data_IF_690487613102
#
_entry.id   IF_690487613102
#
_cell.length_a   1.000
_cell.length_b   1.000
_cell.length_c   1.000
_cell.angle_alpha   90.00
_cell.angle_beta   90.00
_cell.angle_gamma   90.00
#
_symmetry.space_group_name_H-M   'P 1'
#
loop_
_entity.id
_entity.type
_entity.pdbx_description
1 polymer ?
#
# COMPACT_ATOMS: atom_id res chain seq x y z
N UNK A 1 3.79 26.10 23.04
CA UNK A 1 2.81 24.69 22.44
C UNK A 1 2.30 24.81 21.39
N UNK A 2 1.32 25.68 20.98
CA UNK A 2 0.83 26.02 19.65
C UNK A 2 2.02 25.41 19.10
N UNK A 3 3.31 25.72 18.60
CA UNK A 3 4.25 25.28 17.63
C UNK A 3 4.24 24.23 17.19
N UNK A 4 4.40 23.09 18.59
CA UNK A 4 4.80 21.69 18.24
C UNK A 4 3.54 21.07 17.95
N UNK A 5 2.25 21.86 18.62
CA UNK A 5 1.50 20.73 17.97
C UNK A 5 0.65 21.03 17.20
N UNK A 6 1.01 21.71 15.95
CA UNK A 6 0.47 22.10 14.45
C UNK A 6 1.51 20.76 13.98
N UNK A 7 2.51 20.48 13.94
CA UNK A 7 3.12 19.55 13.35
C UNK A 7 2.90 18.08 13.92
N UNK A 8 2.72 18.10 15.30
CA UNK A 8 2.27 16.76 15.60
C UNK A 8 0.60 16.08 15.14
N UNK A 9 0.09 16.98 15.44
CA UNK A 9 -1.61 16.55 14.30
C UNK A 9 -1.09 16.48 13.06
N UNK A 10 -0.31 17.24 11.75
CA UNK A 10 -0.21 17.04 10.95
C UNK A 10 0.40 15.85 10.45
N UNK A 11 1.07 15.34 10.97
CA UNK A 11 1.98 14.27 11.19
C UNK A 11 1.16 12.84 11.23
N UNK A 12 0.15 13.02 12.63
CA UNK A 12 -0.88 12.07 13.24
C UNK A 12 -1.76 11.51 12.13
N UNK A 13 -1.79 12.11 11.48
CA UNK A 13 -2.93 11.60 10.01
C UNK A 13 -2.96 10.72 9.46
N UNK A 14 -1.56 10.59 8.78
CA UNK A 14 -0.69 9.57 8.05
C UNK A 14 -1.17 8.11 8.68
N UNK A 15 -0.60 8.21 10.22
CA UNK A 15 -0.74 6.70 11.03
C UNK A 15 -1.81 5.94 10.91
N UNK A 16 -2.43 7.04 11.61
CA UNK A 16 -4.30 6.98 11.66
C UNK A 16 -4.73 6.80 10.59
N UNK A 17 -4.78 7.21 9.44
CA UNK A 17 -5.08 6.59 8.42
C UNK A 17 -4.79 5.25 7.72
N UNK A 18 -3.44 5.00 7.87
CA UNK A 18 -2.75 3.69 7.89
C UNK A 18 -3.16 2.70 8.61
N UNK A 19 -3.70 2.89 9.71
CA UNK A 19 -4.07 2.03 10.79
C UNK A 19 -5.47 1.65 10.59
N UNK A 20 -6.53 2.72 10.16
CA UNK A 20 -7.80 2.51 10.08
C UNK A 20 -7.79 1.43 8.80
N UNK A 21 -6.86 1.87 7.94
CA UNK A 21 -7.10 0.83 6.41
C UNK A 21 -6.76 -0.66 6.82
N UNK A 22 -5.54 -0.83 7.10
CA UNK A 22 -5.26 -1.91 7.79
C UNK A 22 -5.94 -2.54 8.91
N UNK A 23 -6.82 -1.68 9.97
CA UNK A 23 -8.10 -2.58 10.66
C UNK A 23 -8.78 -2.70 9.87
N UNK A 24 -9.78 -2.26 8.45
CA UNK A 24 -10.55 -2.50 7.71
C UNK A 24 -10.57 -3.30 6.78
N UNK A 25 -9.35 -4.08 6.12
CA UNK A 25 -8.48 -4.83 5.39
C UNK A 25 -8.61 -6.25 6.44
N UNK A 26 -8.04 -5.98 7.72
CA UNK A 26 -8.13 -7.35 8.46
C UNK A 26 -9.49 -7.47 8.52
N UNK A 27 -10.46 -6.47 9.21
CA UNK A 27 -11.87 -7.21 9.13
C UNK A 27 -12.44 -8.04 7.98
N UNK A 28 -12.19 -7.62 6.65
CA UNK A 28 -12.57 -7.44 5.37
C UNK A 28 -12.22 -9.25 5.45
N UNK A 29 -10.85 -9.55 5.91
CA UNK A 29 -10.02 -11.08 5.48
C UNK A 29 -10.92 -12.13 6.43
N UNK A 30 -11.27 -11.47 7.98
CA UNK A 30 -11.76 -12.22 8.75
C UNK A 30 -13.09 -12.75 8.39
N UNK A 31 -14.30 -11.62 7.85
CA UNK A 31 -15.68 -11.89 7.54
C UNK A 31 -15.73 -12.69 6.31
N UNK A 32 -14.48 -12.57 5.00
CA UNK A 32 -14.54 -13.66 4.04
C UNK A 32 -14.76 -14.91 4.06
N UNK A 33 -13.03 -15.56 5.42
CA UNK A 33 -13.46 -16.85 6.27
C UNK A 33 -13.99 -17.26 6.61
N UNK A 34 -14.99 -16.16 8.01
CA UNK A 34 -16.23 -16.46 8.42
C UNK A 34 -17.29 -17.48 7.38
N UNK A 35 -17.85 -16.70 6.55
CA UNK A 35 -18.86 -16.55 5.42
C UNK A 35 -18.17 -18.59 5.14
N UNK A 36 -16.92 -18.43 4.33
CA UNK A 36 -16.32 -19.56 3.68
C UNK A 36 -16.92 -20.83 4.80
N UNK A 37 -16.34 -20.44 6.12
CA UNK A 37 -16.53 -21.93 7.19
C UNK A 37 -18.28 -21.88 7.44
N UNK A 38 -19.26 -21.07 7.32
CA UNK A 38 -20.38 -21.05 7.41
C UNK A 38 -21.08 -22.06 6.35
N UNK A 39 -20.37 -21.59 5.10
CA UNK A 39 -21.13 -22.43 3.95
C UNK A 39 -20.27 -24.18 3.93
N UNK A 40 -19.51 -24.37 4.50
CA UNK A 40 -18.93 -25.54 5.03
C UNK A 40 -19.64 -26.15 6.35
N UNK A 41 -20.15 -25.72 6.81
CA UNK A 41 -20.21 -26.29 8.40
C UNK A 41 -22.32 -26.38 8.15
N UNK A 42 -22.91 -25.28 6.41
CA UNK A 42 -24.10 -25.29 6.43
C UNK A 42 -24.46 -26.69 5.21
N UNK A 43 -23.07 -27.93 4.88
CA UNK A 43 -23.68 -28.80 4.00
C UNK A 43 -23.59 -28.16 2.54
N UNK A 44 -23.10 -27.36 2.14
CA UNK A 44 -22.88 -26.80 1.09
C UNK A 44 -21.33 -27.20 0.23
N UNK A 45 -21.39 -27.99 -1.18
CA UNK A 45 -20.41 -28.52 -1.74
C UNK A 45 -19.40 -27.04 -2.15
N UNK A 46 -18.45 -26.71 -1.56
CA UNK A 46 -17.70 -25.91 -2.14
C UNK A 46 -17.11 -25.78 -3.38
N UNK A 47 -17.36 -25.61 -4.66
CA UNK A 47 -16.79 -25.76 -6.10
C UNK A 47 -15.69 -25.54 -5.87
N UNK A 48 -14.70 -25.98 -6.61
CA UNK A 48 -13.18 -25.98 -6.78
C UNK A 48 -13.27 -24.49 -7.20
N UNK A 49 -13.23 -24.12 -8.24
CA UNK A 49 -13.40 -22.37 -9.09
C UNK A 49 -13.68 -22.14 -7.51
N UNK A 50 -14.25 -22.15 -6.63
CA UNK A 50 -14.37 -20.70 -5.76
C UNK A 50 -13.36 -20.61 -4.60
N UNK A 51 -12.63 -22.02 -4.64
CA UNK A 51 -11.47 -22.20 -3.69
C UNK A 51 -10.53 -21.88 -4.38
N UNK A 52 -10.30 -21.78 -5.98
CA UNK A 52 -9.40 -21.21 -6.60
C UNK A 52 -9.41 -19.80 -6.48
N UNK A 53 -10.78 -19.29 -6.52
CA UNK A 53 -10.67 -17.62 -6.39
C UNK A 53 -10.55 -17.14 -5.18
N UNK A 54 -10.96 -17.93 -4.35
CA UNK A 54 -10.31 -17.61 -2.72
C UNK A 54 -8.72 -17.11 -2.36
N UNK A 55 -7.68 -18.80 -3.25
CA UNK A 55 -6.33 -18.63 -3.17
C UNK A 55 -6.05 -16.77 -4.16
N UNK A 56 -6.57 -16.51 -5.41
CA UNK A 56 -6.30 -15.05 -5.97
C UNK A 56 -7.03 -13.71 -4.93
N UNK A 57 -7.26 -14.28 -3.89
CA UNK A 57 -8.11 -12.97 -2.98
C UNK A 57 -6.96 -12.43 -2.53
N UNK A 58 -5.50 -12.81 -2.62
CA UNK A 58 -4.08 -12.36 -2.00
C UNK A 58 -3.40 -13.20 -3.10
N UNK A 59 -3.39 -12.31 -4.45
CA UNK A 59 -2.41 -12.33 -5.43
C UNK A 59 -1.48 -11.52 -4.95
N UNK A 60 -0.15 -12.02 -4.64
CA UNK A 60 0.54 -10.90 -3.91
C UNK A 60 1.42 -10.20 -5.23
N UNK A 61 1.54 -10.78 -6.45
CA UNK A 61 1.72 -10.12 -7.46
C UNK A 61 0.99 -8.89 -8.00
N UNK A 62 -0.18 -8.74 -8.29
CA UNK A 62 -1.02 -7.81 -8.89
C UNK A 62 -0.69 -6.94 -7.41
N UNK A 63 -1.07 -7.63 -6.40
CA UNK A 63 -0.49 -5.91 -5.23
C UNK A 63 0.75 -5.13 -5.35
N UNK A 64 1.53 -5.99 -5.42
CA UNK A 64 3.00 -5.69 -5.80
C UNK A 64 3.32 -4.15 -6.71
N UNK A 65 2.43 -4.72 -8.19
CA UNK A 65 2.77 -3.53 -9.19
C UNK A 65 1.60 -2.80 -8.56
N UNK A 66 0.38 -3.07 -8.04
CA UNK A 66 -0.46 -1.31 -7.53
C UNK A 66 0.52 -0.53 -6.43
N UNK A 67 1.04 -1.33 -5.85
CA UNK A 67 1.89 -0.62 -4.45
C UNK A 67 3.08 0.13 -5.49
N UNK A 68 4.01 -0.61 -6.22
CA UNK A 68 4.96 -0.29 -6.49
C UNK A 68 4.43 1.22 -7.65
N UNK A 69 3.60 1.01 -8.47
CA UNK A 69 3.32 2.29 -9.18
C UNK A 69 2.73 3.31 -8.07
N UNK A 70 2.29 3.33 -6.94
CA UNK A 70 1.40 4.12 -6.22
C UNK A 70 2.83 4.61 -5.12
N UNK A 71 3.39 4.25 -5.30
CA UNK A 71 4.84 4.60 -4.54
C UNK A 71 5.93 5.95 -5.27
N UNK A 72 6.29 5.62 -6.70
CA UNK A 72 7.51 6.07 -7.47
C UNK A 72 6.31 7.19 -7.66
N UNK A 73 4.75 7.27 -7.92
CA UNK A 73 3.87 8.29 -7.76
C UNK A 73 4.23 9.05 -6.92
N UNK A 74 4.10 8.79 -5.31
CA UNK A 74 4.33 9.70 -3.90
C UNK A 74 5.58 10.29 -4.19
N UNK A 75 6.80 9.47 -4.44
CA UNK A 75 8.19 10.31 -4.78
C UNK A 75 8.04 11.24 -6.18
N UNK A 76 7.44 10.91 -6.59
CA UNK A 76 7.39 11.99 -8.21
C UNK A 76 7.13 13.26 -7.27
N UNK A 77 5.79 13.05 -6.93
CA UNK A 77 4.70 13.93 -5.88
C UNK A 77 5.77 14.87 -4.96
N UNK A 78 6.38 14.34 -4.16
CA UNK A 78 7.47 15.04 -3.16
C UNK A 78 8.27 16.15 -3.49
N UNK A 79 9.36 14.78 -5.11
CA UNK A 79 10.28 15.95 -5.80
C UNK A 79 9.25 17.15 -6.36
N UNK A 80 8.18 17.29 -6.78
CA UNK A 80 7.66 18.25 -7.73
C UNK A 80 6.94 19.27 -6.41
N UNK A 81 7.02 19.07 -4.85
CA UNK A 81 6.50 19.65 -4.13
C UNK A 81 7.62 20.06 -3.37
N UNK A 82 8.91 19.73 -3.70
CA UNK A 82 10.45 20.08 -3.22
C UNK A 82 10.44 21.15 -4.39
N UNK A 83 10.34 21.32 -5.60
CA UNK A 83 10.57 21.84 -6.92
C UNK A 83 10.05 23.50 -6.25
N UNK A 84 8.77 23.24 -6.03
CA UNK A 84 7.40 24.02 -5.72
C UNK A 84 8.28 25.18 -4.77
N UNK A 85 8.08 24.61 -3.41
CA UNK A 85 8.90 25.34 -2.12
C UNK A 85 9.93 25.90 -2.57
N UNK A 86 11.03 24.87 -3.18
CA UNK A 86 12.20 25.46 -3.74
C UNK A 86 11.98 26.95 -4.26
N UNK A 87 11.52 27.55 -4.72
CA UNK A 87 11.17 28.87 -5.22
C UNK A 87 11.21 29.61 -4.44
N UNK A 88 10.25 29.70 -3.01
CA UNK A 88 10.17 30.39 -2.33
C UNK A 88 12.00 30.42 -1.50
N UNK A 89 12.10 29.28 -1.19
CA UNK A 89 13.28 28.99 0.02
C UNK A 89 14.11 27.55 -0.36
N UNK A 90 15.37 28.39 -1.09
CA UNK A 90 16.09 27.34 -1.48
C UNK A 90 16.48 26.18 -0.90
N UNK A 91 16.82 26.59 0.16
CA UNK A 91 17.01 25.02 1.14
C UNK A 91 16.42 24.46 0.95
N UNK A 92 15.15 24.33 1.33
CA UNK A 92 13.79 23.47 1.24
C UNK A 92 13.76 22.19 0.44
N UNK A 93 14.68 22.18 -1.23
CA UNK A 93 14.86 21.75 -1.60
C UNK A 93 15.61 20.16 -1.40
N UNK A 94 16.56 20.08 -1.27
CA UNK A 94 17.20 18.68 -0.58
C UNK A 94 16.41 17.92 0.41
N UNK A 95 16.46 18.71 1.41
CA UNK A 95 15.76 18.06 2.48
C UNK A 95 14.37 17.19 1.48
N UNK A 96 13.50 17.68 1.05
CA UNK A 96 12.46 17.42 -0.02
C UNK A 96 12.56 16.03 -0.94
N UNK A 97 13.86 16.27 -1.10
CA UNK A 97 14.55 15.22 -2.27
C UNK A 97 14.74 14.14 -1.62
N UNK A 98 15.53 14.47 -0.61
CA UNK A 98 15.28 13.05 1.01
C UNK A 98 14.34 12.57 1.16
N UNK A 99 13.20 12.97 1.43
CA UNK A 99 11.81 12.26 2.03
C UNK A 99 11.34 11.69 0.43
N UNK A 100 11.52 12.25 -0.39
CA UNK A 100 10.71 11.98 -1.70
C UNK A 100 11.79 10.27 -2.23
N UNK A 101 12.74 9.90 -1.78
CA UNK A 101 13.53 9.16 -1.71
C UNK A 101 13.69 7.81 -1.20
N UNK A 102 12.39 7.89 0.13
CA UNK A 102 11.78 6.56 0.39
C UNK A 102 10.87 5.54 -0.37
N UNK A 103 9.71 6.66 -0.72
CA UNK A 103 8.59 5.58 -1.57
C UNK A 103 9.05 5.34 -3.11
N UNK A 104 10.28 6.37 -3.19
CA UNK A 104 10.85 5.80 -4.91
C UNK A 104 11.28 4.42 -4.99
N UNK A 105 12.23 4.11 -3.54
CA UNK A 105 12.75 2.88 -3.45
C UNK A 105 11.70 1.95 -3.00
N UNK A 106 11.01 2.55 -2.23
CA UNK A 106 9.97 1.13 -1.84
C UNK A 106 8.99 0.91 -3.28
N UNK A 107 8.97 1.83 -4.12
CA UNK A 107 7.78 1.54 -5.35
C UNK A 107 8.81 0.80 -6.32
N UNK A 108 10.36 1.27 -6.38
CA UNK A 108 11.05 0.09 -7.13
C UNK A 108 11.53 -1.55 -6.95
N UNK A 109 11.17 -1.58 -5.11
CA UNK A 109 11.29 -2.84 -4.86
C UNK A 109 9.92 -3.43 -5.02
N UNK A 110 8.84 -2.85 -4.76
CA UNK A 110 7.48 -3.47 -5.45
C UNK A 110 7.70 -3.83 -7.04
N UNK A 111 8.01 -2.89 -7.92
CA UNK A 111 7.67 -3.33 -9.23
C UNK A 111 9.24 -4.07 -9.30
N UNK A 112 10.18 -4.49 -8.60
CA UNK A 112 11.09 -5.36 -8.89
C UNK A 112 10.74 -7.01 -8.11
N UNK A 113 9.77 -7.10 -7.34
CA UNK A 113 9.01 -8.01 -6.68
C UNK A 113 7.95 -8.32 -7.46
N UNK A 114 7.27 -7.38 -8.02
CA UNK A 114 6.17 -7.72 -9.23
C UNK A 114 7.07 -8.41 -10.62
N UNK A 115 7.95 -7.66 -11.37
CA UNK A 115 8.79 -8.53 -12.44
C UNK A 115 9.51 -9.78 -12.20
N UNK A 116 9.55 -9.90 -11.43
CA UNK A 116 10.23 -11.56 -10.49
C UNK A 116 9.11 -12.55 -10.50
N UNK A 117 8.01 -11.91 -9.57
CA UNK A 117 6.71 -12.54 -9.75
C UNK A 117 5.68 -12.87 -10.96
N UNK A 118 5.56 -11.89 -12.27
CA UNK A 118 5.15 -12.38 -13.14
C UNK A 118 6.13 -13.05 -13.63
N UNK A 119 7.30 -13.45 -13.95
CA UNK A 119 7.72 -14.37 -14.57
C UNK A 119 7.63 -16.14 -14.59
N UNK A 120 7.26 -16.50 -13.04
CA UNK A 120 6.81 -17.91 -12.72
C UNK A 120 5.78 -18.42 -12.97
N UNK A 121 5.47 -18.79 -13.95
CA UNK A 121 4.13 -19.42 -14.63
C UNK A 121 4.25 -20.64 -13.38
N UNK A 122 2.79 -20.48 -12.30
CA UNK A 122 2.44 -21.80 -11.88
C UNK A 122 2.45 -23.15 -12.51
N UNK A 123 3.49 -23.76 -11.82
CA UNK A 123 3.65 -25.34 -11.95
C UNK A 123 2.38 -25.83 -11.72
#
# INVERSE_FOLDING_TARGET
MEDVLVPIVLFSVLPVCIWLVSLFNYKKRLTAHETVRHAIDSGQTISPELIEKMSLLVDPVRADLRRGVLFIAFGAAFGVLGLMVGQQDGDAIMPMIGVASFPVFLGLAYLGLWAFGHGRKPA
#
